data_IF_071891502314
#
_entry.id   IF_071891502314
#
_cell.length_a   1.000
_cell.length_b   1.000
_cell.length_c   1.000
_cell.angle_alpha   90.00
_cell.angle_beta   90.00
_cell.angle_gamma   90.00
#
_symmetry.space_group_name_H-M   'P 1'
#
loop_
_entity.id
_entity.type
_entity.pdbx_description
1 polymer ?
#
# COMPACT_ATOMS: atom_id res chain seq x y z
N UNK A 1 -5.46 -1.21 1.84
CA UNK A 1 -5.40 -1.41 3.09
C UNK A 1 -6.22 -2.86 3.08
N UNK A 2 -6.69 -3.66 1.96
CA UNK A 2 -7.43 -4.59 2.13
C UNK A 2 -6.41 -5.78 1.95
N UNK A 3 -6.87 -6.93 3.23
CA UNK A 3 -6.03 -8.16 2.99
C UNK A 3 -6.83 -9.03 2.83
N UNK A 4 -7.29 -10.41 1.74
CA UNK A 4 -7.62 -10.88 1.05
C UNK A 4 -7.91 -12.14 2.11
N UNK A 5 -9.06 -12.98 2.60
CA UNK A 5 -9.66 -14.06 2.97
C UNK A 5 -9.47 -15.05 2.10
N UNK A 6 -8.98 -16.34 2.67
CA UNK A 6 -8.70 -17.54 2.40
C UNK A 6 -10.00 -18.09 1.45
N UNK A 7 -11.17 -18.08 1.44
CA UNK A 7 -12.44 -18.33 0.94
C UNK A 7 -11.92 -17.19 -0.73
N UNK A 8 -11.96 -16.14 -0.21
CA UNK A 8 -11.85 -14.91 -1.65
C UNK A 8 -10.54 -15.39 -2.47
N UNK A 9 -9.43 -16.18 -1.76
CA UNK A 9 -8.23 -16.59 -2.39
C UNK A 9 -8.78 -17.87 -3.18
N UNK A 10 -9.19 -18.80 -2.63
CA UNK A 10 -9.68 -20.05 -3.24
C UNK A 10 -10.56 -19.17 -4.32
N UNK A 11 -12.13 -18.65 -4.49
CA UNK A 11 -12.53 -18.32 -5.41
C UNK A 11 -11.73 -17.63 -6.51
N UNK A 12 -10.84 -16.91 -6.33
CA UNK A 12 -9.73 -16.56 -7.62
C UNK A 12 -8.85 -17.36 -8.21
N UNK A 13 -8.18 -18.89 -7.19
CA UNK A 13 -8.02 -19.42 -7.88
C UNK A 13 -8.70 -20.48 -8.44
N UNK A 14 -10.10 -20.93 -8.24
CA UNK A 14 -10.74 -21.51 -8.85
C UNK A 14 -10.92 -20.95 -10.26
N UNK A 15 -11.33 -19.84 -10.33
CA UNK A 15 -11.76 -18.75 -11.25
C UNK A 15 -10.80 -18.58 -12.64
N UNK A 16 -9.26 -18.72 -11.89
CA UNK A 16 -7.59 -18.63 -12.80
C UNK A 16 -8.10 -20.53 -13.47
N UNK A 17 -7.62 -20.89 -12.63
CA UNK A 17 -7.68 -22.30 -13.17
C UNK A 17 -8.76 -22.70 -14.44
N UNK A 18 -9.57 -22.11 -13.77
CA UNK A 18 -11.25 -22.90 -15.07
C UNK A 18 -11.20 -22.34 -16.39
N UNK A 19 -10.60 -20.45 -15.98
CA UNK A 19 -10.03 -19.86 -16.92
C UNK A 19 -9.25 -19.60 -17.86
N UNK A 20 -7.83 -19.91 -17.58
CA UNK A 20 -6.60 -19.91 -17.76
C UNK A 20 -5.91 -18.91 -18.27
N UNK A 21 -6.55 -17.74 -16.51
CA UNK A 21 -5.57 -16.54 -16.41
C UNK A 21 -4.35 -16.79 -15.34
N UNK A 22 -4.04 -15.69 -16.16
CA UNK A 22 -2.68 -15.41 -14.97
C UNK A 22 -2.64 -14.65 -13.74
N UNK A 23 -2.39 -15.29 -12.25
CA UNK A 23 -2.63 -14.00 -11.24
C UNK A 23 -1.45 -13.54 -10.64
N UNK A 24 -1.66 -12.16 -11.17
CA UNK A 24 -0.15 -11.61 -10.29
C UNK A 24 -0.37 -11.12 -9.00
N UNK A 25 -0.03 -12.02 -8.01
CA UNK A 25 0.04 -11.46 -6.94
C UNK A 25 1.12 -10.43 -6.17
N UNK A 26 0.84 -9.48 -6.04
CA UNK A 26 1.61 -8.37 -5.24
C UNK A 26 1.59 -8.55 -3.50
N UNK A 27 2.81 -9.48 -3.27
CA UNK A 27 2.44 -9.42 -2.14
C UNK A 27 3.41 -8.65 -0.87
N UNK A 28 3.94 -7.36 -1.68
CA UNK A 28 5.29 -6.37 -1.39
C UNK A 28 4.59 -5.96 0.24
N UNK A 29 3.72 -6.09 0.79
CA UNK A 29 2.91 -5.96 1.84
C UNK A 29 2.82 -6.69 3.32
N UNK A 30 2.87 -8.21 3.00
CA UNK A 30 2.79 -9.40 3.39
C UNK A 30 3.10 -9.10 4.70
N UNK A 31 4.13 -9.04 5.50
CA UNK A 31 4.11 -8.38 6.74
C UNK A 31 3.44 -7.54 7.19
N UNK A 32 2.75 -6.45 6.94
CA UNK A 32 1.84 -5.28 7.30
C UNK A 32 -0.04 -6.08 7.51
N UNK A 33 -0.23 -6.97 7.99
CA UNK A 33 -1.25 -7.65 8.58
C UNK A 33 -1.52 -7.17 10.10
N UNK A 34 -2.96 -6.92 9.99
CA UNK A 34 -3.32 -6.36 11.67
C UNK A 34 -4.08 -7.24 11.84
N UNK A 35 -4.51 -8.05 13.26
CA UNK A 35 -5.18 -8.38 13.76
C UNK A 35 -5.12 -10.03 12.51
N UNK A 36 -4.47 -10.61 11.87
CA UNK A 36 -5.01 -11.71 11.23
C UNK A 36 -3.65 -12.64 11.32
N UNK A 37 -3.14 -13.53 9.95
CA UNK A 37 -2.41 -14.16 9.72
C UNK A 37 -2.41 -13.80 7.88
N UNK A 38 -1.25 -13.49 7.62
CA UNK A 38 -1.19 -13.30 6.02
C UNK A 38 -0.77 -14.65 5.41
N UNK A 39 -1.48 -15.10 4.48
CA UNK A 39 -1.15 -15.81 3.45
C UNK A 39 -1.03 -15.69 2.03
N UNK A 40 -0.03 -16.30 1.28
CA UNK A 40 0.24 -16.43 0.23
C UNK A 40 -0.69 -17.09 -1.24
N UNK A 41 -0.82 -17.02 -1.57
CA UNK A 41 -0.67 -17.47 -3.18
C UNK A 41 -0.07 -18.69 -3.50
N UNK A 42 0.95 -18.47 -2.56
CA UNK A 42 2.53 -19.44 -3.17
C UNK A 42 2.17 -20.80 -2.78
N UNK A 43 1.13 -20.54 -1.47
CA UNK A 43 0.86 -22.16 -1.11
C UNK A 43 -0.79 -22.63 -1.58
N UNK A 44 -0.90 -22.15 -2.95
CA UNK A 44 -2.53 -22.94 -3.26
C UNK A 44 -1.80 -23.64 -4.65
N UNK A 45 -1.20 -25.14 -4.45
CA UNK A 45 -0.71 -25.89 -5.44
C UNK A 45 -1.04 -25.64 -7.47
N UNK A 46 -2.98 -25.52 -6.65
CA UNK A 46 -3.46 -25.70 -8.29
C UNK A 46 -3.48 -24.42 -9.05
N UNK A 47 -2.58 -23.54 -8.37
CA UNK A 47 -1.97 -22.10 -9.16
C UNK A 47 0.02 -22.21 -9.87
N UNK A 48 -0.20 -23.54 -9.70
CA UNK A 48 1.14 -23.75 -10.05
C UNK A 48 1.94 -22.93 -11.15
N UNK A 49 1.08 -23.64 -12.48
CA UNK A 49 1.43 -22.50 -13.73
C UNK A 49 1.05 -21.11 -14.36
N UNK A 50 -0.15 -20.78 -13.27
CA UNK A 50 -0.70 -19.47 -13.09
C UNK A 50 -0.32 -18.61 -12.32
N UNK A 51 0.61 -18.66 -11.67
CA UNK A 51 0.90 -17.97 -10.40
C UNK A 51 1.81 -17.41 -10.34
N UNK A 52 2.01 -15.77 -10.59
CA UNK A 52 3.14 -15.09 -10.64
C UNK A 52 3.50 -14.06 -9.48
N UNK A 53 4.32 -14.33 -8.09
CA UNK A 53 4.56 -13.39 -7.38
C UNK A 53 5.19 -12.95 -7.55
N UNK A 54 5.02 -11.01 -6.92
CA UNK A 54 5.94 -9.95 -6.68
C UNK A 54 6.32 -9.73 -5.56
N UNK A 55 7.44 -9.94 -5.33
CA UNK A 55 8.05 -9.20 -3.83
C UNK A 55 8.84 -8.44 -3.70
N UNK A 56 9.22 -7.94 -3.07
CA UNK A 56 10.50 -6.76 -2.76
C UNK A 56 11.16 -6.73 -1.19
N UNK A 57 12.43 -6.35 -0.84
CA UNK A 57 13.29 -5.66 0.44
C UNK A 57 12.45 -4.60 1.00
N UNK A 58 12.07 -3.65 -0.54
CA UNK A 58 11.40 -2.24 -0.12
C UNK A 58 10.54 -2.03 1.00
N UNK A 59 9.34 -2.49 1.45
CA UNK A 59 8.27 -2.43 2.60
C UNK A 59 8.93 -3.07 3.66
N UNK A 60 9.31 -4.16 3.83
CA UNK A 60 9.72 -5.16 4.91
C UNK A 60 10.46 -4.77 5.55
N UNK A 61 11.86 -3.96 4.73
CA UNK A 61 12.89 -3.94 5.32
C UNK A 61 13.31 -2.41 4.92
N UNK A 62 11.96 -1.73 4.77
CA UNK A 62 12.33 0.05 4.82
C UNK A 62 13.59 -0.26 3.93
N UNK A 63 13.32 -0.87 2.90
CA UNK A 63 15.29 -1.16 1.98
C UNK A 63 14.33 -0.22 1.07
N UNK A 64 13.61 0.93 0.62
CA UNK A 64 13.03 0.93 -0.73
C UNK A 64 14.10 1.73 -1.85
N UNK A 65 15.02 2.22 -1.09
CA UNK A 65 16.31 3.09 -1.89
C UNK A 65 17.22 2.10 -2.85
N UNK A 66 17.33 0.40 -2.04
CA UNK A 66 18.49 -0.40 -2.35
C UNK A 66 17.51 -0.98 -3.72
N UNK A 67 16.04 -0.77 -4.26
CA UNK A 67 15.72 -1.30 -5.92
C UNK A 67 15.58 -2.63 -5.91
N UNK A 68 15.64 -3.54 -4.86
CA UNK A 68 15.54 -4.91 -4.72
C UNK A 68 14.34 -5.44 -4.76
N UNK A 69 13.84 -5.86 -5.82
CA UNK A 69 12.61 -6.70 -5.81
C UNK A 69 12.65 -8.31 -6.51
N UNK A 70 11.51 -9.11 -6.71
CA UNK A 70 12.00 -10.08 -7.35
C UNK A 70 10.41 -11.07 -7.77
N UNK A 71 10.86 -11.24 -9.15
CA UNK A 71 9.13 -12.17 -9.55
C UNK A 71 9.74 -13.74 -9.17
N UNK A 72 9.15 -14.49 -8.82
CA UNK A 72 8.68 -16.09 -8.28
C UNK A 72 7.59 -16.69 -8.90
N UNK A 73 7.80 -17.74 -9.46
CA UNK A 73 6.68 -18.95 -10.34
C UNK A 73 7.41 -19.60 -10.75
N UNK A 74 6.24 -20.92 -10.49
CA UNK A 74 6.52 -22.09 -11.15
C UNK A 74 6.80 -22.51 -12.44
N UNK A 75 5.95 -21.41 -12.85
CA UNK A 75 5.70 -21.72 -14.27
C UNK A 75 7.06 -21.62 -15.30
N UNK A 76 8.07 -22.46 -15.66
CA UNK A 76 9.12 -22.53 -16.18
C UNK A 76 9.48 -21.58 -17.46
N UNK A 77 8.26 -22.00 -18.16
CA UNK A 77 7.68 -21.20 -19.85
C UNK A 77 8.31 -19.56 -19.28
N UNK A 78 7.15 -19.10 -18.87
CA UNK A 78 6.51 -18.01 -17.83
C UNK A 78 8.47 -17.43 -17.80
N UNK A 79 9.00 -18.27 -16.79
CA UNK A 79 10.76 -17.78 -16.17
C UNK A 79 11.47 -17.75 -17.39
N UNK A 80 11.58 -18.17 -18.44
CA UNK A 80 12.27 -18.21 -19.17
C UNK A 80 12.31 -16.92 -20.08
N UNK A 81 10.86 -16.53 -20.56
CA UNK A 81 10.66 -15.12 -21.16
C UNK A 81 11.03 -13.89 -20.24
N UNK A 82 10.77 -13.36 -18.70
CA UNK A 82 10.96 -12.71 -17.99
C UNK A 82 11.99 -12.80 -17.70
N UNK A 83 12.85 -13.71 -17.55
CA UNK A 83 14.46 -13.80 -17.70
C UNK A 83 15.05 -12.84 -18.98
N UNK A 84 14.77 -13.18 -20.49
CA UNK A 84 15.26 -12.92 -21.34
C UNK A 84 14.80 -11.11 -20.97
N UNK A 85 13.53 -10.43 -20.34
CA UNK A 85 13.68 -9.33 -20.39
C UNK A 85 14.44 -8.37 -19.03
N UNK A 86 14.64 -9.17 -18.18
CA UNK A 86 15.41 -8.90 -17.42
C UNK A 86 17.00 -8.89 -18.04
N UNK A 87 17.42 -9.61 -18.75
CA UNK A 87 18.87 -9.42 -19.48
C UNK A 87 18.51 -8.07 -20.29
N UNK A 88 17.66 -7.80 -21.24
CA UNK A 88 17.19 -6.34 -21.50
C UNK A 88 17.52 -5.61 -21.24
N UNK A 89 17.17 -5.66 -19.36
CA UNK A 89 17.68 -4.33 -18.27
C UNK A 89 19.25 -4.56 -17.88
N UNK A 90 19.77 -5.12 -18.52
CA UNK A 90 21.23 -5.83 -18.06
C UNK A 90 20.97 -6.16 -16.31
N UNK A 91 21.93 -6.02 -15.47
CA UNK A 91 22.19 -6.39 -14.12
C UNK A 91 21.01 -5.57 -12.80
N UNK A 92 20.55 -5.99 -11.85
CA UNK A 92 20.22 -5.67 -10.77
C UNK A 92 21.83 -4.28 -10.30
N UNK A 93 21.00 -3.71 -9.12
CA UNK A 93 22.64 -3.17 -8.03
C UNK A 93 23.08 -4.22 -7.27
N UNK A 94 24.31 -4.61 -7.97
CA UNK A 94 25.23 -5.65 -6.89
C UNK A 94 25.49 -5.76 -5.99
N UNK A 95 25.84 -4.20 -5.16
CA UNK A 95 26.25 -4.21 -4.20
C UNK A 95 24.68 -4.12 -2.73
N UNK A 96 23.57 -3.62 -3.69
CA UNK A 96 22.25 -3.52 -3.11
C UNK A 96 21.64 -4.88 -2.69
N UNK A 97 22.32 -6.25 -4.00
CA UNK A 97 21.88 -6.88 -3.71
C UNK A 97 22.10 -7.75 -2.86
N UNK A 98 23.69 -8.32 -2.50
CA UNK A 98 24.48 -8.44 -1.39
C UNK A 98 23.87 -8.02 -0.19
N UNK A 99 23.63 -6.76 0.33
CA UNK A 99 23.04 -5.95 1.20
C UNK A 99 21.76 -6.71 1.45
N UNK A 100 20.74 -6.62 0.43
CA UNK A 100 19.55 -7.40 0.40
C UNK A 100 19.35 -8.99 1.14
N UNK A 101 20.59 -9.57 0.50
CA UNK A 101 20.87 -11.04 0.77
C UNK A 101 20.64 -11.05 2.48
N UNK A 102 21.87 -10.09 2.85
CA UNK A 102 21.49 -9.96 4.43
C UNK A 102 20.77 -10.04 5.30
N UNK A 103 19.99 -8.94 4.74
CA UNK A 103 18.60 -8.15 5.30
C UNK A 103 17.79 -9.92 5.76
N UNK A 104 17.74 -10.61 4.95
CA UNK A 104 16.68 -12.03 5.71
C UNK A 104 17.69 -12.97 6.27
N UNK A 105 18.90 -12.53 7.04
CA UNK A 105 19.10 -13.24 8.18
C UNK A 105 18.68 -12.42 9.35
N UNK A 106 17.97 -10.83 9.16
CA UNK A 106 17.17 -10.10 10.23
C UNK A 106 16.29 -11.16 10.86
N UNK A 107 16.13 -11.43 12.35
CA UNK A 107 15.60 -12.09 13.57
C UNK A 107 14.02 -11.41 13.24
N UNK A 108 13.01 -12.94 13.29
CA UNK A 108 11.81 -12.47 13.06
C UNK A 108 11.25 -11.71 13.94
N UNK A 109 11.55 -11.34 15.20
CA UNK A 109 11.04 -9.99 15.95
C UNK A 109 11.11 -8.71 15.62
N UNK A 110 12.17 -8.49 14.82
CA UNK A 110 12.29 -7.19 14.10
C UNK A 110 10.73 -7.26 13.23
N UNK A 111 10.65 -8.04 12.27
CA UNK A 111 9.23 -7.99 11.65
C UNK A 111 8.23 -7.76 12.59
N UNK A 112 7.61 -8.62 13.99
CA UNK A 112 6.82 -8.58 14.32
C UNK A 112 6.77 -7.14 15.24
N UNK A 113 7.82 -6.37 15.36
CA UNK A 113 8.18 -4.79 16.17
C UNK A 113 7.75 -3.88 15.30
N UNK A 114 8.43 -4.22 13.79
CA UNK A 114 7.44 -3.44 12.82
C UNK A 114 6.29 -2.96 13.01
N UNK A 115 5.91 -4.37 12.73
CA UNK A 115 4.49 -4.75 12.52
C UNK A 115 3.54 -4.07 13.88
N UNK A 116 3.65 -4.09 14.46
CA UNK A 116 3.10 -3.31 16.11
C UNK A 116 3.49 -2.32 16.07
N UNK A 117 4.27 -1.63 15.67
CA UNK A 117 4.79 -0.46 15.34
C UNK A 117 3.28 0.56 14.52
N UNK A 118 3.53 -0.23 13.19
CA UNK A 118 2.53 0.10 12.27
C UNK A 118 0.89 0.14 12.48
N UNK A 119 1.08 -0.86 13.35
CA UNK A 119 -0.53 -1.22 13.93
C UNK A 119 -0.69 0.33 14.84
N UNK A 120 -0.17 0.71 15.80
CA UNK A 120 -0.30 1.15 16.38
C UNK A 120 -0.61 2.71 15.46
N UNK A 121 0.18 3.09 14.45
CA UNK A 121 0.48 4.27 13.51
C UNK A 121 -1.20 3.77 12.68
N UNK A 122 -1.44 3.12 12.53
CA UNK A 122 -2.71 2.75 11.54
C UNK A 122 -4.23 2.97 12.98
N UNK A 123 -4.17 2.61 13.48
CA UNK A 123 -5.03 3.15 14.87
C UNK A 123 -5.17 4.20 15.17
N UNK A 124 -4.10 5.08 15.01
CA UNK A 124 -4.11 6.40 15.41
C UNK A 124 -5.05 6.92 14.41
N UNK A 125 -4.39 7.16 13.05
CA UNK A 125 -4.83 7.77 12.18
C UNK A 125 -6.13 7.01 11.75
N UNK A 126 -6.54 5.80 12.03
CA UNK A 126 -7.93 5.48 11.91
C UNK A 126 -9.00 6.19 12.75
N UNK A 127 -8.25 6.17 14.14
CA UNK A 127 -9.27 7.37 15.13
C UNK A 127 -9.56 8.47 14.80
N UNK A 128 -8.45 8.85 13.94
CA UNK A 128 -8.12 10.91 13.91
C UNK A 128 -8.72 11.05 13.03
N UNK A 129 -9.44 10.15 12.06
CA UNK A 129 -10.33 10.34 10.25
C UNK A 129 -11.14 10.39 10.94
N UNK A 130 -11.64 9.43 12.06
CA UNK A 130 -13.03 9.38 12.02
C UNK A 130 -13.52 10.76 13.22
N UNK A 131 -12.78 11.37 13.99
CA UNK A 131 -13.38 12.52 14.36
C UNK A 131 -13.68 14.09 13.61
N UNK A 132 -13.29 13.68 12.08
CA UNK A 132 -13.33 15.08 11.14
C UNK A 132 -14.62 14.68 10.57
N UNK A 133 -15.36 15.91 10.69
CA UNK A 133 -16.69 15.95 10.21
C UNK A 133 -16.96 15.64 8.83
N UNK A 134 -17.56 14.79 8.04
CA UNK A 134 -17.46 14.56 7.13
C UNK A 134 -16.61 13.87 6.09
N UNK A 135 -15.72 13.05 6.86
CA UNK A 135 -14.79 12.30 6.07
C UNK A 135 -15.30 10.69 6.55
N UNK A 136 -15.38 10.49 5.48
CA UNK A 136 -15.57 8.60 5.43
C UNK A 136 -13.91 8.11 5.02
N UNK A 137 -14.04 7.25 6.18
CA UNK A 137 -12.43 6.42 6.22
C UNK A 137 -12.71 4.83 5.98
N UNK A 138 -12.16 4.07 5.03
CA UNK A 138 -11.93 2.70 5.55
C UNK A 138 -11.31 1.85 6.72
N UNK A 139 -11.32 0.58 7.25
CA UNK A 139 -10.92 0.55 8.24
C UNK A 139 -9.71 -0.47 7.54
N UNK A 140 -8.11 -0.02 7.81
CA UNK A 140 -7.20 -0.99 7.12
C UNK A 140 -7.00 -1.80 7.74
N UNK A 141 -7.22 -3.33 7.09
CA UNK A 141 -6.38 -4.72 7.21
C UNK A 141 -4.74 -4.85 7.30
N UNK A 142 -4.35 -4.14 6.20
CA UNK A 142 -2.56 -4.44 5.84
C UNK A 142 -2.43 -3.12 5.41
N UNK A 143 -1.01 -3.36 4.93
CA UNK A 143 -0.03 -1.88 4.01
C UNK A 143 -0.48 -0.85 5.32
N UNK A 144 0.27 0.02 4.46
CA UNK A 144 0.26 1.51 5.57
C UNK A 144 -0.64 2.77 5.19
N UNK A 145 -1.44 1.87 4.39
CA UNK A 145 -2.40 3.18 3.59
C UNK A 145 -3.66 3.03 3.90
N UNK A 146 -4.36 3.95 4.22
CA UNK A 146 -5.66 3.84 4.25
C UNK A 146 -6.46 5.46 2.49
N UNK A 147 -7.53 4.74 2.37
CA UNK A 147 -8.79 5.68 1.02
C UNK A 147 -9.66 6.20 2.30
N UNK A 148 -9.70 7.63 1.50
CA UNK A 148 -10.05 8.80 2.56
C UNK A 148 -11.02 9.50 1.43
N UNK A 149 -12.64 9.35 1.70
CA UNK A 149 -13.53 10.46 1.12
C UNK A 149 -13.45 11.49 1.76
N UNK A 150 -13.36 12.32 1.21
CA UNK A 150 -12.78 13.73 1.97
C UNK A 150 -14.65 15.00 1.32
N UNK A 151 -15.43 15.77 2.52
CA UNK A 151 -16.49 16.30 2.02
C UNK A 151 -16.40 17.69 1.01
N UNK A 152 -15.16 17.29 0.00
CA UNK A 152 -14.57 17.96 -1.05
C UNK A 152 -15.04 18.28 -2.28
N UNK A 153 -14.94 19.14 -3.08
CA UNK A 153 -15.54 19.06 -4.88
C UNK A 153 -14.19 18.04 -5.82
N UNK A 154 -13.48 18.42 -4.94
CA UNK A 154 -12.10 17.69 -6.03
C UNK A 154 -10.75 17.44 -4.76
N UNK A 155 -10.49 16.00 -4.97
CA UNK A 155 -9.24 16.16 -3.81
C UNK A 155 -7.91 16.50 -4.43
N UNK A 156 -7.75 16.25 -5.71
CA UNK A 156 -6.68 17.07 -6.23
C UNK A 156 -6.64 18.78 -6.13
N UNK A 157 -7.79 18.65 -6.54
CA UNK A 157 -7.99 20.73 -6.36
C UNK A 157 -7.59 20.74 -4.50
N UNK A 158 -8.14 19.78 -3.75
CA UNK A 158 -7.93 20.43 -2.51
C UNK A 158 -6.41 20.02 -2.09
N UNK A 159 -5.79 18.99 -2.59
CA UNK A 159 -4.05 18.78 -2.59
C UNK A 159 -3.66 20.19 -3.20
N UNK A 160 -3.66 20.55 -4.00
CA UNK A 160 -3.42 21.91 -4.94
C UNK A 160 -3.22 23.07 -3.69
N UNK A 161 -4.35 22.93 -3.34
CA UNK A 161 -5.03 24.25 -2.79
C UNK A 161 -4.15 24.31 -0.84
N UNK A 162 -3.68 22.92 -0.79
CA UNK A 162 -3.09 22.91 0.92
C UNK A 162 -1.64 23.30 0.64
N UNK A 163 -1.26 22.79 -0.69
CA UNK A 163 0.50 23.02 -0.81
C UNK A 163 0.57 24.56 -1.00
N UNK A 164 -0.32 25.11 -1.89
CA UNK A 164 -0.50 27.27 -2.03
C UNK A 164 -1.09 27.48 -1.20
N UNK A 165 -1.88 27.00 -0.58
CA UNK A 165 -2.74 28.62 0.48
C UNK A 165 -2.59 28.08 1.81
N UNK A 166 -2.18 26.82 2.35
CA UNK A 166 -2.78 26.66 3.78
C UNK A 166 -1.41 25.80 4.18
N UNK A 167 -1.32 26.32 5.36
CA UNK A 167 -0.18 25.90 6.47
C UNK A 167 -0.93 27.00 7.77
N UNK A 168 -0.50 25.62 9.13
CA UNK A 168 -0.36 26.30 10.57
C UNK A 168 1.56 25.69 11.12
N UNK A 169 1.58 26.91 11.46
CA UNK A 169 3.25 27.30 11.80
C UNK A 169 4.71 26.57 10.28
N UNK A 170 3.93 26.70 9.28
CA UNK A 170 4.69 26.40 8.25
C UNK A 170 4.32 25.11 8.36
N UNK A 171 3.46 24.45 8.61
CA UNK A 171 3.67 22.92 8.30
C UNK A 171 1.95 22.90 7.35
N UNK A 172 2.29 21.38 5.71
CA UNK A 172 1.00 21.51 6.21
C UNK A 172 0.90 19.96 5.78
N UNK A 173 -0.23 19.20 4.98
CA UNK A 173 -0.34 17.73 4.43
C UNK A 173 -0.25 17.65 3.36
N UNK A 174 0.23 16.27 2.76
CA UNK A 174 0.00 16.36 1.80
C UNK A 174 -0.72 14.58 1.34
N UNK A 175 -1.07 14.46 0.57
CA UNK A 175 -1.68 12.76 0.26
C UNK A 175 -1.89 12.68 -1.37
N UNK A 176 -2.05 11.52 -1.65
CA UNK A 176 -2.13 11.06 -2.71
C UNK A 176 -3.52 11.21 -3.77
N UNK A 177 -4.31 11.99 -4.63
CA UNK A 177 -5.68 11.98 -4.75
C UNK A 177 -5.83 10.66 -5.34
N UNK A 178 -7.31 10.31 -5.23
CA UNK A 178 -7.76 9.12 -5.40
C UNK A 178 -8.56 8.82 -6.82
N UNK A 179 -8.68 9.72 -7.86
CA UNK A 179 -9.13 9.54 -9.03
C UNK A 179 -8.05 8.54 -10.21
N UNK A 180 -6.50 8.46 -9.85
CA UNK A 180 -5.83 8.14 -10.42
C UNK A 180 -6.10 6.55 -10.00
N UNK A 181 -6.49 6.34 -9.00
CA UNK A 181 -6.80 4.33 -8.80
C UNK A 181 -8.23 4.16 -9.56
N UNK A 182 -8.71 4.64 -10.58
CA UNK A 182 -10.02 4.42 -11.06
C UNK A 182 -9.66 4.01 -12.54
N UNK A 183 -9.91 3.46 -13.03
CA UNK A 183 -10.25 3.00 -14.82
C UNK A 183 -11.53 3.41 -14.91
N UNK A 184 -12.51 3.72 -14.42
CA UNK A 184 -13.90 4.52 -14.63
C UNK A 184 -13.58 5.94 -14.51
N UNK A 185 -13.84 6.83 -15.76
CA UNK A 185 -13.77 8.20 -15.55
C UNK A 185 -14.78 8.74 -14.35
N UNK A 186 -14.24 9.86 -13.25
CA UNK A 186 -15.45 10.50 -12.04
C UNK A 186 -15.34 9.63 -10.94
N UNK A 187 -14.72 8.30 -10.93
CA UNK A 187 -15.06 7.59 -9.52
C UNK A 187 -13.23 7.93 -8.93
N UNK A 188 -13.39 8.25 -7.82
CA UNK A 188 -12.08 8.64 -6.76
C UNK A 188 -11.79 10.05 -6.68
N UNK A 189 -13.24 11.10 -7.56
CA UNK A 189 -12.62 12.72 -7.63
C UNK A 189 -12.70 13.39 -6.04
N UNK A 190 -13.00 12.76 -5.34
CA UNK A 190 -13.20 13.09 -3.93
C UNK A 190 -12.44 12.71 -3.04
N UNK A 191 -11.76 11.15 -3.09
CA UNK A 191 -11.01 10.23 -2.39
C UNK A 191 -9.92 10.72 -2.65
N UNK A 192 -8.94 10.10 -1.38
CA UNK A 192 -7.35 10.01 -1.07
C UNK A 192 -6.71 8.76 -0.99
N UNK A 193 -5.29 8.55 -0.53
CA UNK A 193 -4.85 7.63 -0.28
C UNK A 193 -4.17 8.72 0.41
N UNK A 194 -3.99 7.72 2.21
CA UNK A 194 -2.96 8.34 3.17
C UNK A 194 -2.05 7.41 3.51
N UNK A 195 -0.96 7.72 3.60
CA UNK A 195 -0.14 6.98 4.13
C UNK A 195 0.55 7.29 5.44
N UNK A 196 0.22 6.17 6.40
CA UNK A 196 0.78 6.60 8.15
C UNK A 196 2.10 5.52 7.82
N UNK A 197 2.98 6.70 7.58
CA UNK A 197 4.57 6.29 7.95
C UNK A 197 5.27 7.06 8.88
N UNK A 198 4.40 8.19 9.43
CA UNK A 198 4.92 8.92 10.26
C UNK A 198 5.02 8.20 11.48
N UNK A 199 6.09 8.58 12.64
CA UNK A 199 5.16 8.26 14.19
C UNK A 199 3.83 8.86 14.69
N UNK A 200 3.35 8.86 16.01
CA UNK A 200 1.90 8.86 15.94
C UNK A 200 1.47 10.30 16.19
N UNK A 201 2.75 10.84 16.74
CA UNK A 201 2.71 12.53 17.31
C UNK A 201 2.31 13.14 15.83
N UNK A 202 3.26 13.04 15.33
CA UNK A 202 3.57 13.48 13.96
C UNK A 202 1.58 13.23 12.93
N UNK A 203 1.65 11.93 13.07
CA UNK A 203 0.03 11.67 12.53
C UNK A 203 -1.07 12.34 13.33
N UNK A 204 -1.24 12.48 14.76
CA UNK A 204 -2.25 13.17 15.27
C UNK A 204 -2.11 14.88 14.75
N UNK A 205 -0.89 15.25 15.06
CA UNK A 205 -0.24 16.79 14.27
C UNK A 205 -1.17 16.79 12.98
N UNK A 206 -1.00 15.74 11.87
CA UNK A 206 -1.25 16.10 10.09
C UNK A 206 -2.73 15.90 10.20
N UNK A 207 -3.51 15.26 11.15
CA UNK A 207 -4.91 14.94 11.13
C UNK A 207 -5.51 16.60 11.81
N UNK A 208 -4.98 17.31 12.69
CA UNK A 208 -5.31 18.51 13.41
C UNK A 208 -4.90 19.47 11.95
N UNK A 209 -3.91 19.09 11.66
CA UNK A 209 -3.86 20.63 9.85
C UNK A 209 -4.67 20.16 9.19
N UNK A 210 -4.52 18.69 8.67
CA UNK A 210 -6.42 18.33 7.71
C UNK A 210 -7.63 18.86 8.52
N UNK A 211 -7.96 18.48 9.54
CA UNK A 211 -9.30 19.03 9.63
C UNK A 211 -9.69 20.45 9.95
N UNK A 212 -8.21 21.45 10.16
CA UNK A 212 -8.10 22.83 9.54
C UNK A 212 -8.68 23.38 8.14
N UNK A 213 -7.58 22.18 7.71
CA UNK A 213 -7.95 22.77 6.22
C UNK A 213 -8.96 22.18 5.73
N UNK A 214 -9.77 21.40 5.98
CA UNK A 214 -11.49 20.57 5.30
C UNK A 214 -11.99 21.90 6.19
N UNK A 215 -11.99 22.88 6.97
CA UNK A 215 -12.85 23.83 7.10
C UNK A 215 -12.41 25.27 6.98
N UNK A 216 -11.02 25.56 6.16
CA UNK A 216 -11.03 26.65 5.35
C UNK A 216 -11.57 26.84 4.07
N UNK A 217 -11.50 25.14 3.33
CA UNK A 217 -11.24 25.26 1.82
C UNK A 217 -12.22 25.09 1.09
N UNK A 218 -11.83 26.58 0.32
CA UNK A 218 -13.15 26.87 -0.59
C UNK A 218 -14.21 25.84 -1.14
N UNK A 219 -13.81 25.03 -1.96
CA UNK A 219 -14.64 23.78 -2.45
C UNK A 219 -15.26 22.46 -1.23
N UNK A 220 -15.25 23.07 -0.23
CA UNK A 220 -16.07 22.28 0.79
C UNK A 220 -17.67 22.01 0.50
N UNK A 221 -17.71 20.82 0.37
CA UNK A 221 -19.20 20.42 0.00
C UNK A 221 -20.11 20.22 1.08
N UNK A 222 -19.64 20.24 2.36
CA UNK A 222 -21.22 20.02 3.77
C UNK A 222 -20.28 20.64 4.82
#
# INVERSE_FOLDING_TARGET
GVVYTEAEMQTIAALAVKHDLAVIADEVYREFVYGGEYKSFGTMPELDNNLIIIDSVSKRYSACGARIGCIISKNKEFCQQINKCCQGRLCSPILEEVGAAALYTTPVSYLEEVNKEYQKRRDTIAEGLKSLPGVAASDPKGAFYVMVKFPVDDAEKFAIWLLENFDIDGETVMFAPGNGFYSTPGLGVNEARLAYVLNCEDLKRAIYILGEALKAYPGRTC
#
